data_IF_034229249264
#
_entry.id   IF_034229249264
#
_cell.length_a   1.000
_cell.length_b   1.000
_cell.length_c   1.000
_cell.angle_alpha   90.00
_cell.angle_beta   90.00
_cell.angle_gamma   90.00
#
_symmetry.space_group_name_H-M   'P 1'
#
loop_
_entity.id
_entity.type
_entity.pdbx_description
1 polymer ?
#
# COMPACT_ATOMS: atom_id res chain seq x y z
N UNK A 1 -25.95 -9.55 -30.88
CA UNK A 1 -25.72 -10.92 -30.11
C UNK A 1 -24.59 -10.06 -29.26
N UNK A 2 -24.86 -9.90 -28.14
CA UNK A 2 -23.26 -9.22 -27.40
C UNK A 2 -23.44 -10.04 -26.28
N UNK A 3 -22.02 -10.63 -26.02
CA UNK A 3 -21.59 -12.15 -24.97
C UNK A 3 -20.45 -11.91 -24.80
N UNK A 4 -20.16 -11.26 -23.47
CA UNK A 4 -19.13 -11.79 -22.79
C UNK A 4 -17.84 -10.77 -22.81
N UNK A 5 -18.10 -9.57 -22.02
CA UNK A 5 -17.35 -8.66 -21.48
C UNK A 5 -16.49 -9.48 -19.92
N UNK A 6 -16.10 -10.43 -20.25
CA UNK A 6 -14.81 -11.16 -18.98
C UNK A 6 -14.83 -10.20 -17.76
N UNK A 7 -15.80 -10.33 -16.95
CA UNK A 7 -16.27 -9.72 -15.52
C UNK A 7 -15.06 -10.34 -14.85
N UNK A 8 -13.79 -10.12 -15.14
CA UNK A 8 -12.78 -10.64 -14.17
C UNK A 8 -12.84 -9.40 -12.78
N UNK A 9 -13.72 -9.51 -12.06
CA UNK A 9 -13.71 -9.68 -10.55
C UNK A 9 -12.60 -9.35 -9.54
N UNK A 10 -11.60 -8.50 -10.06
CA UNK A 10 -10.47 -8.21 -8.98
C UNK A 10 -10.41 -7.07 -8.54
N UNK A 11 -11.38 -6.34 -8.01
CA UNK A 11 -11.08 -4.59 -7.97
C UNK A 11 -10.96 -4.30 -6.58
N UNK A 12 -9.55 -4.63 -6.24
CA UNK A 12 -9.00 -3.82 -5.22
C UNK A 12 -8.47 -2.43 -5.93
N UNK A 13 -9.27 -1.31 -6.15
CA UNK A 13 -8.91 -0.28 -7.07
C UNK A 13 -7.83 0.61 -5.93
N UNK A 14 -7.41 -0.04 -5.15
CA UNK A 14 -6.66 0.87 -3.68
C UNK A 14 -5.39 1.44 -4.58
N UNK A 15 -4.78 2.88 -4.66
CA UNK A 15 -4.11 3.23 -4.86
C UNK A 15 -3.49 4.35 -4.20
N UNK A 16 -2.65 4.58 -3.29
CA UNK A 16 -2.06 5.50 -2.19
C UNK A 16 -1.59 6.54 -3.66
N UNK A 17 -1.81 7.72 -2.69
CA UNK A 17 -1.94 9.24 -3.23
C UNK A 17 -1.07 9.80 -2.47
N UNK A 18 -0.02 10.91 -3.32
CA UNK A 18 0.44 12.29 -2.30
C UNK A 18 -0.06 12.60 -1.34
N UNK A 19 0.38 13.34 -0.05
CA UNK A 19 -1.04 13.94 0.45
C UNK A 19 -2.01 13.22 1.08
N UNK A 20 -1.87 11.97 1.06
CA UNK A 20 -3.10 10.94 1.87
C UNK A 20 -2.30 10.78 2.88
N UNK A 21 -3.19 10.67 4.41
CA UNK A 21 -2.77 10.26 5.91
C UNK A 21 -2.81 8.64 6.23
N UNK A 22 -2.28 8.11 6.94
CA UNK A 22 -2.44 6.97 6.77
C UNK A 22 -2.27 6.53 8.01
N UNK A 23 -3.49 5.37 9.12
CA UNK A 23 -2.94 5.28 10.30
C UNK A 23 -2.66 4.31 10.80
N UNK A 24 -2.16 3.91 11.35
CA UNK A 24 -1.60 2.74 12.49
C UNK A 24 -2.36 2.73 13.55
N UNK A 25 -1.83 2.16 14.38
CA UNK A 25 -2.05 1.63 16.24
C UNK A 25 -1.81 2.88 16.63
N UNK A 26 -0.71 3.57 16.59
CA UNK A 26 -0.05 4.28 17.36
C UNK A 26 0.18 5.79 17.06
N UNK A 27 0.29 5.37 15.52
CA UNK A 27 0.73 6.47 14.55
C UNK A 27 0.14 6.91 13.29
N UNK A 28 0.32 8.42 12.83
CA UNK A 28 -0.24 8.13 11.74
C UNK A 28 0.92 8.98 11.09
N UNK A 29 1.15 8.31 9.37
CA UNK A 29 1.79 8.73 8.60
C UNK A 29 1.22 9.25 7.40
N UNK A 30 1.60 10.74 6.66
CA UNK A 30 0.98 11.68 5.55
C UNK A 30 2.28 10.92 4.30
N UNK A 31 1.51 10.71 3.47
CA UNK A 31 2.01 10.39 2.34
C UNK A 31 2.88 11.53 1.48
N UNK A 32 4.02 11.68 1.52
CA UNK A 32 4.98 13.16 0.64
C UNK A 32 5.18 12.62 -0.95
N UNK A 33 5.51 11.25 -1.27
CA UNK A 33 5.93 10.78 -2.14
C UNK A 33 5.89 9.18 -3.04
N UNK A 34 4.67 9.01 -3.37
CA UNK A 34 4.56 7.77 -4.06
C UNK A 34 5.82 7.40 -5.20
N UNK A 35 6.85 6.70 -4.91
CA UNK A 35 8.35 6.58 -5.17
C UNK A 35 7.96 5.04 -6.70
N UNK A 36 7.25 4.22 -5.66
CA UNK A 36 6.83 3.31 -6.79
C UNK A 36 5.75 1.85 -6.72
N UNK A 37 5.56 1.57 -7.89
CA UNK A 37 4.44 0.69 -7.86
C UNK A 37 4.65 -0.65 -8.46
N UNK A 38 4.34 -1.70 -8.41
CA UNK A 38 4.59 -2.75 -8.55
C UNK A 38 3.13 -3.41 -8.41
N UNK A 39 3.02 -4.66 -9.11
CA UNK A 39 1.72 -5.98 -9.23
C UNK A 39 1.07 -5.76 -7.95
N UNK A 40 2.32 -6.46 -6.86
CA UNK A 40 1.52 -6.88 -5.40
C UNK A 40 1.58 -5.73 -4.43
N UNK A 41 2.31 -4.29 -4.48
CA UNK A 41 2.82 -3.13 -3.50
C UNK A 41 2.68 -2.14 -4.26
N UNK A 42 2.50 -0.87 -3.40
CA UNK A 42 3.30 0.46 -3.70
C UNK A 42 4.02 1.04 -2.63
N UNK A 43 5.13 1.58 -2.97
CA UNK A 43 6.23 2.39 -1.90
C UNK A 43 6.21 3.56 -1.99
N UNK A 44 5.57 4.04 -0.98
CA UNK A 44 6.20 5.74 -0.76
C UNK A 44 6.88 6.27 0.08
N UNK A 45 7.27 7.33 0.15
CA UNK A 45 8.04 7.91 1.35
C UNK A 45 6.76 8.72 2.45
N UNK A 46 6.89 8.65 3.56
CA UNK A 46 5.49 9.16 4.43
C UNK A 46 6.52 9.56 5.54
N UNK A 47 5.94 11.20 6.15
CA UNK A 47 6.30 11.68 6.96
C UNK A 47 5.35 11.06 8.35
N UNK A 48 6.20 10.30 9.39
CA UNK A 48 5.72 10.19 10.67
C UNK A 48 5.11 11.29 11.42
N UNK A 49 3.29 12.22 11.22
CA UNK A 49 3.13 12.88 12.04
C UNK A 49 3.92 13.05 13.33
N UNK A 50 3.49 12.20 13.91
CA UNK A 50 3.84 12.39 15.45
C UNK A 50 5.65 12.33 15.68
N UNK A 51 6.49 12.08 14.97
CA UNK A 51 8.09 12.49 15.66
C UNK A 51 8.30 12.97 14.63
N UNK A 52 7.67 13.36 13.28
CA UNK A 52 8.66 14.25 12.45
C UNK A 52 9.58 13.49 11.34
N UNK A 53 9.86 11.75 11.63
CA UNK A 53 10.43 11.23 10.88
C UNK A 53 9.62 10.52 9.25
N UNK A 54 10.76 10.64 8.32
CA UNK A 54 10.79 10.41 6.80
C UNK A 54 11.08 9.21 6.68
N UNK A 55 10.23 7.70 6.66
CA UNK A 55 10.27 6.61 6.17
C UNK A 55 9.80 6.42 4.97
N UNK A 56 10.28 4.83 4.91
CA UNK A 56 9.74 4.61 3.27
C UNK A 56 8.70 2.97 3.79
N UNK A 57 7.01 3.26 3.42
CA UNK A 57 6.51 2.31 4.01
C UNK A 57 6.01 1.76 2.26
N UNK A 58 5.94 0.37 2.72
CA UNK A 58 5.19 -0.56 1.83
C UNK A 58 3.96 -0.57 2.12
N UNK A 59 3.01 -1.03 0.99
CA UNK A 59 1.46 -0.67 1.13
C UNK A 59 0.99 -2.02 0.16
N UNK A 60 0.73 -3.02 0.90
CA UNK A 60 0.59 -4.61 -0.02
C UNK A 60 -1.10 -4.22 -0.20
N UNK A 61 -1.44 -4.56 -1.16
CA UNK A 61 -3.09 -5.04 -1.50
C UNK A 61 -3.46 -5.94 -0.31
N UNK A 62 -4.20 -6.29 -0.24
CA UNK A 62 -4.76 -6.97 0.72
C UNK A 62 -5.11 -8.09 0.52
N UNK A 63 -5.32 -8.51 -0.75
CA UNK A 63 -5.18 -9.80 -1.63
C UNK A 63 -3.67 -10.57 -1.42
N UNK A 64 -2.97 -9.78 -1.67
CA UNK A 64 -1.09 -10.56 -1.21
C UNK A 64 -0.70 -10.53 -0.06
N UNK A 65 -1.69 -9.98 1.27
CA UNK A 65 -1.08 -9.82 2.51
C UNK A 65 -0.56 -11.19 2.89
N UNK A 66 -1.52 -12.69 2.79
CA UNK A 66 -1.10 -13.64 3.07
C UNK A 66 0.50 -13.95 2.37
N UNK A 67 1.00 -13.65 1.52
CA UNK A 67 2.04 -13.97 0.31
C UNK A 67 3.23 -12.98 1.21
N UNK A 68 3.06 -12.17 1.44
CA UNK A 68 3.89 -11.22 2.12
C UNK A 68 4.44 -11.22 3.33
N UNK A 69 3.20 -12.20 4.07
CA UNK A 69 4.08 -12.92 5.53
C UNK A 69 4.74 -13.04 5.81
N UNK A 70 5.83 -13.76 5.03
CA UNK A 70 7.12 -14.08 4.59
C UNK A 70 8.18 -12.97 5.05
N UNK A 71 8.01 -12.07 3.95
CA UNK A 71 8.66 -11.04 4.36
C UNK A 71 8.82 -10.16 5.65
N UNK A 72 7.54 -10.06 6.24
CA UNK A 72 7.57 -9.59 7.34
C UNK A 72 7.69 -10.54 8.59
N UNK A 73 7.84 -11.46 8.67
CA UNK A 73 9.14 -12.34 9.04
C UNK A 73 10.63 -12.50 9.06
N UNK A 74 11.06 -12.36 7.61
CA UNK A 74 12.40 -12.03 7.65
C UNK A 74 13.30 -11.16 8.35
N UNK A 75 12.56 -9.89 8.17
CA UNK A 75 12.64 -8.52 8.53
C UNK A 75 12.67 -8.11 9.90
N UNK A 76 12.05 -9.32 10.72
CA UNK A 76 11.94 -9.01 12.37
C UNK A 76 13.32 -9.94 12.73
#
# INVERSE_FOLDING_TARGET
MAKSTQECLDNSTFRIKEGMSVASRFNVYQIQKVTHYRKFSQIAECRNERTGEILAIKFVKKKFYSKNRREVRILK
#
